data_IF_956643520941
#
_entry.id   IF_956643520941
#
_cell.length_a   1.000
_cell.length_b   1.000
_cell.length_c   1.000
_cell.angle_alpha   90.00
_cell.angle_beta   90.00
_cell.angle_gamma   90.00
#
_symmetry.space_group_name_H-M   'P 1'
#
loop_
_entity.id
_entity.type
_entity.pdbx_description
1 polymer ?
#
# COMPACT_ATOMS: atom_id res chain seq x y z
N UNK A 1 5.60 -5.42 21.67
CA UNK A 1 6.21 -4.46 20.91
C UNK A 1 4.07 -3.60 20.81
N UNK A 2 4.67 -2.30 21.56
CA UNK A 2 2.86 -1.63 20.80
C UNK A 2 2.56 -1.95 19.32
N UNK A 3 1.14 -1.74 19.06
CA UNK A 3 0.84 -1.67 17.64
C UNK A 3 1.46 -0.48 17.12
N UNK A 4 1.82 -0.92 16.09
CA UNK A 4 2.05 0.71 15.19
C UNK A 4 1.30 1.65 14.75
N UNK A 5 1.20 2.59 15.18
CA UNK A 5 0.27 3.69 14.21
C UNK A 5 0.42 3.61 13.37
N UNK A 6 -0.71 3.75 12.26
CA UNK A 6 -0.63 3.86 10.91
C UNK A 6 0.05 4.63 10.82
N UNK A 7 0.10 5.46 9.34
CA UNK A 7 0.69 6.36 9.24
C UNK A 7 -0.45 8.03 9.34
N UNK A 8 0.55 8.90 9.30
CA UNK A 8 -0.23 10.50 9.63
C UNK A 8 -1.10 10.64 8.72
N UNK A 9 -2.45 11.09 9.06
CA UNK A 9 -3.09 11.57 8.00
C UNK A 9 -2.90 12.93 7.09
N UNK A 10 -3.21 12.97 6.01
CA UNK A 10 -2.02 14.46 5.35
C UNK A 10 -0.69 14.40 4.79
N UNK A 11 -0.31 13.50 5.21
CA UNK A 11 1.47 13.02 4.97
C UNK A 11 1.60 12.13 3.94
N UNK A 12 2.95 12.74 2.83
CA UNK A 12 2.60 11.39 2.05
C UNK A 12 2.59 10.17 2.37
N UNK A 13 1.90 8.83 1.66
CA UNK A 13 1.49 7.59 1.80
C UNK A 13 3.23 7.12 1.48
N UNK A 14 3.35 6.18 2.32
CA UNK A 14 4.93 5.38 2.32
C UNK A 14 5.11 4.40 1.09
N UNK A 15 6.07 4.88 0.48
CA UNK A 15 6.64 4.19 -0.68
C UNK A 15 6.35 2.78 -0.26
N UNK A 16 6.02 1.62 -1.38
CA UNK A 16 5.64 0.44 -1.46
C UNK A 16 6.18 -0.15 -2.98
N UNK A 17 6.69 -1.59 -3.05
CA UNK A 17 6.54 -2.24 -3.68
C UNK A 17 6.51 -3.39 -3.38
N UNK A 18 5.08 -3.71 -4.40
CA UNK A 18 4.90 -5.48 -4.24
C UNK A 18 4.45 -6.17 -5.34
N UNK A 19 4.19 -7.46 -4.62
CA UNK A 19 4.49 -8.26 -6.29
C UNK A 19 3.26 -8.36 -6.32
N UNK A 20 1.88 -8.07 -7.38
CA UNK A 20 0.91 -8.73 -8.23
C UNK A 20 0.38 -9.60 -8.30
N UNK A 21 -0.62 -10.26 -8.88
CA UNK A 21 -1.37 -11.42 -8.95
C UNK A 21 -0.74 -12.22 -10.30
N UNK A 22 -0.22 -11.44 -10.72
CA UNK A 22 0.95 -12.14 -12.05
C UNK A 22 2.02 -11.90 -12.27
N UNK A 23 2.91 -11.70 -11.08
CA UNK A 23 3.66 -11.39 -10.97
C UNK A 23 4.53 -10.89 -11.22
N UNK A 24 4.08 -9.42 -11.45
CA UNK A 24 4.40 -8.14 -11.58
C UNK A 24 4.81 -7.20 -10.36
N UNK A 25 5.66 -5.84 -10.82
CA UNK A 25 6.08 -5.26 -9.63
C UNK A 25 5.60 -4.03 -9.60
N UNK A 26 3.95 -3.80 -8.84
CA UNK A 26 3.27 -2.83 -8.60
C UNK A 26 3.92 -1.48 -7.34
N UNK A 27 4.01 -0.58 -7.85
CA UNK A 27 4.95 0.49 -6.99
C UNK A 27 3.97 1.83 -6.99
N UNK A 28 4.03 2.34 -5.45
CA UNK A 28 2.92 3.57 -5.19
C UNK A 28 2.86 4.98 -6.21
N UNK A 29 4.09 4.82 -6.65
CA UNK A 29 4.34 6.01 -7.71
C UNK A 29 3.66 5.18 -9.34
N UNK A 30 3.42 4.69 -9.51
CA UNK A 30 2.44 4.08 -10.58
C UNK A 30 1.14 4.21 -11.05
N UNK A 31 0.62 4.84 -9.80
CA UNK A 31 -0.77 5.31 -9.39
C UNK A 31 -1.08 6.88 -9.14
N UNK A 32 0.33 7.34 -9.32
CA UNK A 32 0.22 8.74 -9.49
C UNK A 32 -0.99 9.88 -10.23
N UNK A 33 -1.55 10.83 -9.60
CA UNK A 33 -2.31 11.35 -10.70
C UNK A 33 -3.80 10.93 -10.67
N UNK A 34 -4.43 9.86 -9.97
CA UNK A 34 -5.26 9.56 -9.02
C UNK A 34 -5.40 9.19 -8.28
N UNK A 35 -6.92 9.36 -7.69
CA UNK A 35 -7.07 8.75 -5.76
C UNK A 35 -6.58 6.98 -6.03
N UNK A 36 -6.07 6.65 -5.22
CA UNK A 36 -5.66 5.30 -4.59
C UNK A 36 -6.54 5.29 -3.27
N UNK A 37 -6.54 3.77 -3.31
CA UNK A 37 -7.21 3.43 -2.26
C UNK A 37 -6.41 2.00 -2.24
N UNK A 38 -5.53 1.76 -1.02
CA UNK A 38 -4.79 0.69 -0.47
C UNK A 38 -5.44 -0.39 0.56
N UNK A 39 -5.79 -1.76 0.20
CA UNK A 39 -6.91 -2.40 1.32
C UNK A 39 -5.88 -3.56 1.94
N UNK A 40 -5.46 -3.58 3.08
CA UNK A 40 -4.87 -5.03 3.88
C UNK A 40 -5.94 -5.55 4.51
N UNK A 41 -5.99 -6.94 3.66
CA UNK A 41 -6.60 -7.96 3.94
C UNK A 41 -6.01 -8.73 4.64
N UNK A 42 -6.34 -9.65 5.90
CA UNK A 42 -5.95 -11.22 5.88
C UNK A 42 -6.50 -12.33 5.12
N UNK A 43 -5.46 -12.63 3.90
CA UNK A 43 -5.24 -13.90 3.01
C UNK A 43 -5.10 -14.90 3.18
N UNK A 44 -6.23 -15.84 3.79
CA UNK A 44 -6.19 -17.28 3.59
C UNK A 44 -7.28 -17.70 3.52
N UNK A 45 -8.16 -18.63 2.91
CA UNK A 45 -9.30 -19.44 3.19
C UNK A 45 -8.95 -20.43 1.66
#
# INVERSE_FOLDING_TARGET
>A
MPPASGPPIGAPAPAFALVDQRGGTVRLEDFRGAPLLLVFYRGHW
#
